data_IF_347152076255
#
_entry.id   IF_347152076255
#
_cell.length_a   1.000
_cell.length_b   1.000
_cell.length_c   1.000
_cell.angle_alpha   90.00
_cell.angle_beta   90.00
_cell.angle_gamma   90.00
#
_symmetry.space_group_name_H-M   'P 1'
#
loop_
_entity.id
_entity.type
_entity.pdbx_description
1 polymer ?
#
# COMPACT_ATOMS: atom_id res chain seq x y z
N UNK A 1 -7.98 8.98 12.00
CA UNK A 1 -7.79 8.67 10.69
C UNK A 1 -6.30 8.54 10.12
N UNK A 2 -5.43 9.90 11.11
CA UNK A 2 -4.49 9.94 10.61
C UNK A 2 -3.43 8.50 11.07
N UNK A 3 -3.27 8.11 12.49
CA UNK A 3 -3.21 6.71 12.62
C UNK A 3 -3.33 5.76 11.60
N UNK A 4 -4.61 5.29 11.43
CA UNK A 4 -4.94 4.15 10.15
C UNK A 4 -4.08 4.24 8.61
N UNK A 5 -3.78 5.62 8.29
CA UNK A 5 -3.19 6.12 6.94
C UNK A 5 -1.51 5.90 7.14
N UNK A 6 -1.39 6.19 8.06
CA UNK A 6 0.02 6.16 8.81
C UNK A 6 0.36 4.53 8.90
N UNK A 7 -0.43 3.64 9.60
CA UNK A 7 0.18 2.74 9.39
C UNK A 7 -0.25 1.59 8.27
N UNK A 8 -1.42 1.87 7.12
CA UNK A 8 -1.53 1.23 6.13
C UNK A 8 -0.35 1.65 5.18
N UNK A 9 0.08 3.01 5.04
CA UNK A 9 1.54 3.31 4.19
C UNK A 9 2.75 2.64 4.43
N UNK A 10 2.92 2.19 6.01
CA UNK A 10 3.86 1.12 6.29
C UNK A 10 3.45 -0.07 6.05
N UNK A 11 2.40 -0.21 5.75
CA UNK A 11 2.32 -1.87 5.04
C UNK A 11 2.22 -2.12 3.94
N UNK A 12 1.96 -1.21 2.95
CA UNK A 12 2.34 -1.14 2.12
C UNK A 12 3.98 -0.68 1.33
N UNK A 13 4.35 -0.41 2.09
CA UNK A 13 6.13 -0.46 2.25
C UNK A 13 6.38 -1.53 2.38
N UNK A 14 5.69 -2.38 3.25
CA UNK A 14 6.15 -3.30 4.26
C UNK A 14 7.27 -3.19 5.13
N UNK A 15 6.81 -1.93 5.89
CA UNK A 15 8.27 -2.23 6.68
C UNK A 15 7.10 -1.85 7.94
N UNK A 16 7.70 -2.20 8.93
CA UNK A 16 6.97 -2.17 10.75
C UNK A 16 7.66 -0.94 10.87
N UNK A 17 6.89 -0.03 11.89
CA UNK A 17 6.76 0.89 12.54
C UNK A 17 6.52 0.76 14.05
N UNK A 18 7.37 1.96 14.89
CA UNK A 18 6.74 1.84 16.10
C UNK A 18 5.22 2.31 16.63
N UNK A 19 5.44 1.60 17.68
CA UNK A 19 3.62 2.09 18.27
C UNK A 19 3.96 3.27 18.84
N UNK A 20 5.17 3.97 19.66
CA UNK A 20 5.45 5.18 19.85
C UNK A 20 5.36 6.25 18.42
N UNK A 21 4.47 7.48 18.76
CA UNK A 21 4.42 8.37 17.86
C UNK A 21 5.54 9.39 17.94
N UNK A 22 6.07 9.85 16.98
CA UNK A 22 7.16 10.44 16.62
C UNK A 22 6.83 11.83 16.68
N UNK A 23 7.41 12.69 17.62
CA UNK A 23 7.25 14.07 18.03
C UNK A 23 7.47 14.52 16.37
N UNK A 24 5.54 15.74 16.69
CA UNK A 24 5.62 16.09 15.21
C UNK A 24 4.34 17.29 15.48
N UNK A 25 4.21 18.52 14.57
CA UNK A 25 3.71 19.70 15.08
C UNK A 25 1.92 19.63 16.09
N UNK A 26 1.40 18.08 15.54
CA UNK A 26 -0.28 17.84 15.93
C UNK A 26 0.09 16.70 17.22
N UNK A 27 1.33 16.39 17.50
CA UNK A 27 1.73 15.36 18.82
C UNK A 27 0.83 15.53 19.61
N UNK A 28 0.35 16.76 20.19
CA UNK A 28 -0.91 16.85 21.38
C UNK A 28 -1.89 16.40 21.27
N UNK A 29 -2.34 16.42 20.02
CA UNK A 29 -3.80 15.77 19.33
C UNK A 29 -3.98 14.17 20.24
N UNK A 30 -2.87 13.62 20.15
CA UNK A 30 -2.38 12.11 20.10
C UNK A 30 -2.41 11.67 21.98
N UNK A 31 -2.81 12.89 22.68
CA UNK A 31 -2.99 12.46 24.25
C UNK A 31 -4.31 11.59 24.38
N UNK A 32 -3.95 10.90 25.80
CA UNK A 32 -2.71 10.75 26.56
C UNK A 32 -1.93 9.89 26.36
N UNK A 33 -2.28 8.71 25.39
CA UNK A 33 -1.23 7.35 24.97
C UNK A 33 -0.64 7.67 24.57
N UNK A 34 -0.11 8.72 23.16
CA UNK A 34 0.67 8.58 22.54
C UNK A 34 1.22 7.54 21.08
N UNK A 35 0.07 6.78 21.27
CA UNK A 35 0.23 5.70 21.03
C UNK A 35 -0.22 6.07 18.64
N UNK A 36 0.48 4.66 18.27
CA UNK A 36 -0.44 4.71 17.28
C UNK A 36 -1.63 3.69 17.08
N UNK A 37 -1.13 2.54 17.26
CA UNK A 37 -2.21 1.87 17.91
C UNK A 37 -3.66 2.17 18.75
N UNK A 38 -4.99 1.48 18.29
CA UNK A 38 -6.02 1.64 19.40
C UNK A 38 -6.80 0.52 20.14
N UNK A 39 -6.81 0.73 20.92
CA UNK A 39 -7.58 -0.80 21.65
C UNK A 39 -9.42 -0.80 21.32
N UNK A 40 -10.00 -2.00 20.80
CA UNK A 40 -11.38 -1.64 20.90
C UNK A 40 -11.93 -1.83 21.72
N UNK A 41 -13.18 -1.09 21.48
CA UNK A 41 -14.14 -0.52 22.64
C UNK A 41 -14.91 -2.24 23.30
N UNK A 42 -15.71 -1.72 23.88
CA UNK A 42 -16.37 -2.93 24.72
C UNK A 42 -17.79 -3.10 24.16
N UNK A 43 -17.98 -2.85 22.70
CA UNK A 43 -19.48 -2.78 22.32
C UNK A 43 -19.47 -3.82 22.04
N UNK A 44 -20.63 -4.12 21.93
CA UNK A 44 -21.45 -5.68 21.56
C UNK A 44 -20.96 -5.65 20.30
N UNK A 45 -20.37 -7.01 20.05
CA UNK A 45 -20.62 -6.95 18.12
C UNK A 45 -21.80 -7.86 17.71
N UNK A 46 -22.61 -7.12 17.23
CA UNK A 46 -23.76 -8.11 16.84
C UNK A 46 -23.79 -9.00 15.15
N UNK A 47 -22.54 -8.98 14.72
CA UNK A 47 -21.78 -9.72 13.57
C UNK A 47 -22.13 -11.25 13.79
N UNK A 48 -23.11 -11.91 14.45
CA UNK A 48 -23.04 -13.55 14.06
C UNK A 48 -22.54 -14.63 13.06
N UNK A 49 -22.03 -15.02 13.39
CA UNK A 49 -20.68 -16.17 12.43
C UNK A 49 -22.54 -16.70 11.36
N UNK A 50 -23.36 -17.08 11.90
CA UNK A 50 -24.65 -17.41 10.84
C UNK A 50 -24.66 -16.12 9.72
N UNK A 51 -25.03 -15.20 10.64
CA UNK A 51 -25.64 -14.22 9.28
C UNK A 51 -23.97 -13.92 8.56
N UNK A 52 -22.67 -14.00 9.12
CA UNK A 52 -21.53 -13.96 8.03
C UNK A 52 -21.51 -15.12 7.08
N UNK A 53 -21.59 -15.75 7.51
CA UNK A 53 -21.85 -17.33 6.59
C UNK A 53 -22.18 -16.90 5.28
N UNK A 54 -23.92 -17.11 5.90
CA UNK A 54 -25.04 -16.25 4.55
C UNK A 54 -24.52 -15.35 3.90
N UNK A 55 -23.99 -14.31 4.33
CA UNK A 55 -23.86 -13.24 3.29
C UNK A 55 -22.50 -13.46 2.18
N UNK A 56 -21.61 -13.79 2.98
CA UNK A 56 -20.21 -14.85 2.41
C UNK A 56 -20.73 -15.67 1.28
N UNK A 57 -21.56 -16.78 1.70
CA UNK A 57 -22.09 -17.55 0.62
C UNK A 57 -22.72 -17.35 -0.49
N UNK A 58 -23.63 -15.94 -0.71
CA UNK A 58 -24.51 -14.82 -1.41
C UNK A 58 -23.31 -14.57 -2.32
N UNK A 59 -22.42 -13.66 -1.51
CA UNK A 59 -21.42 -13.41 -2.43
C UNK A 59 -20.37 -14.25 -2.96
N UNK A 60 -20.02 -15.54 -2.67
CA UNK A 60 -19.59 -16.61 -3.73
C UNK A 60 -20.24 -16.91 -4.52
N UNK A 61 -21.73 -17.02 -4.67
CA UNK A 61 -22.66 -17.54 -5.36
C UNK A 61 -22.39 -16.38 -6.67
N UNK A 62 -22.71 -15.12 -6.28
CA UNK A 62 -22.33 -13.73 -7.01
C UNK A 62 -20.92 -13.81 -8.19
N UNK A 63 -20.04 -14.32 -7.43
CA UNK A 63 -18.93 -13.97 -7.98
C UNK A 63 -18.58 -15.18 -8.88
N UNK A 64 -19.17 -16.55 -9.22
CA UNK A 64 -19.22 -17.27 -9.69
C UNK A 64 -19.94 -16.85 -10.78
N UNK A 65 -20.35 -16.04 -11.02
CA UNK A 65 -21.55 -15.76 -12.30
C UNK A 65 -20.68 -14.56 -13.38
N UNK A 66 -19.79 -14.17 -12.78
CA UNK A 66 -18.18 -14.20 -13.73
C UNK A 66 -17.74 -14.69 -14.57
N UNK A 67 -17.55 -14.12 -15.48
CA UNK A 67 -16.61 -15.32 -16.54
C UNK A 67 -15.75 -15.29 -16.15
N UNK A 68 -15.16 -16.74 -15.31
CA UNK A 68 -13.54 -17.13 -15.66
C UNK A 68 -13.20 -17.91 -16.15
N UNK A 69 -11.64 -17.15 -16.83
CA UNK A 69 -10.52 -18.29 -16.93
C UNK A 69 -10.03 -19.94 -16.41
N UNK A 70 -10.99 -20.43 -16.34
CA UNK A 70 -10.35 -21.82 -15.80
C UNK A 70 -8.78 -22.37 -16.79
N UNK A 71 -8.12 -22.21 -15.56
CA UNK A 71 -6.48 -22.25 -16.17
C UNK A 71 -5.81 -21.35 -16.23
N UNK A 72 -5.72 -20.19 -15.73
CA UNK A 72 -5.17 -18.92 -15.82
C UNK A 72 -4.59 -18.81 -14.25
N UNK A 73 -3.27 -19.67 -13.80
CA UNK A 73 -2.71 -19.75 -12.60
C UNK A 73 -2.65 -18.31 -12.46
N UNK A 74 -3.05 -18.38 -10.81
CA UNK A 74 -2.94 -16.36 -10.16
C UNK A 74 -1.73 -16.42 -10.25
N UNK A 75 -0.88 -15.60 -11.13
CA UNK A 75 0.56 -15.16 -10.75
C UNK A 75 0.12 -13.89 -10.05
N UNK A 76 1.14 -13.78 -9.36
CA UNK A 76 1.45 -12.29 -8.67
C UNK A 76 2.30 -11.48 -9.49
N UNK A 77 1.39 -10.42 -9.66
CA UNK A 77 2.08 -9.21 -10.37
C UNK A 77 3.53 -9.03 -10.11
N UNK A 78 4.74 -9.08 -10.93
CA UNK A 78 5.68 -8.21 -10.52
C UNK A 78 5.35 -7.40 -10.32
N UNK A 79 5.99 -6.61 -9.24
CA UNK A 79 6.15 -5.31 -8.85
C UNK A 79 6.23 -4.17 -10.02
N UNK A 80 5.09 -3.34 -10.32
CA UNK A 80 4.85 -2.77 -11.64
C UNK A 80 6.13 -1.25 -11.06
N UNK A 81 7.29 -1.65 -10.43
CA UNK A 81 8.14 -0.69 -9.99
C UNK A 81 8.61 -0.17 -10.65
N UNK A 82 8.53 1.03 -11.30
CA UNK A 82 9.19 2.26 -11.94
C UNK A 82 10.61 1.54 -12.27
N UNK A 83 10.64 1.49 -13.45
CA UNK A 83 12.23 1.00 -13.82
C UNK A 83 13.27 1.97 -13.32
N UNK A 84 14.03 1.79 -12.24
CA UNK A 84 15.40 2.39 -11.92
C UNK A 84 15.62 2.87 -13.46
N UNK A 85 15.28 4.66 -14.06
CA UNK A 85 16.12 5.08 -15.20
C UNK A 85 17.56 5.21 -14.57
N UNK A 86 18.17 4.45 -14.84
CA UNK A 86 19.89 4.60 -14.28
C UNK A 86 20.15 5.84 -13.46
N UNK A 87 20.89 5.66 -11.87
CA UNK A 87 21.39 6.71 -11.10
C UNK A 87 22.35 7.29 -11.76
N UNK A 88 23.02 6.89 -13.15
CA UNK A 88 23.99 8.02 -13.71
C UNK A 88 23.66 9.23 -14.77
N UNK A 89 22.05 9.56 -14.55
CA UNK A 89 21.94 10.45 -15.55
C UNK A 89 22.15 12.10 -14.57
N UNK A 90 21.86 11.85 -13.81
CA UNK A 90 22.30 13.02 -12.23
C UNK A 90 23.23 13.01 -12.46
N UNK A 91 24.38 11.99 -12.73
CA UNK A 91 25.38 12.08 -12.21
C UNK A 91 26.68 12.97 -13.28
N UNK A 92 26.36 13.24 -14.42
CA UNK A 92 26.65 14.25 -15.70
C UNK A 92 27.14 15.05 -15.39
N UNK A 93 28.49 15.58 -15.37
CA UNK A 93 28.96 16.91 -15.42
C UNK A 93 27.86 17.72 -16.49
N UNK A 94 27.53 19.25 -15.82
CA UNK A 94 26.70 19.79 -16.53
C UNK A 94 27.37 20.63 -18.36
N UNK A 95 29.10 20.42 -18.05
CA UNK A 95 29.70 20.62 -19.16
C UNK A 95 30.53 19.57 -20.16
N UNK A 96 29.66 18.35 -19.58
CA UNK A 96 29.99 17.16 -20.31
C UNK A 96 29.20 16.80 -21.54
N UNK A 97 29.30 16.43 -22.95
CA UNK A 97 28.05 16.34 -23.88
C UNK A 97 27.64 14.84 -23.73
N UNK A 98 26.47 14.42 -22.97
CA UNK A 98 26.09 12.73 -22.98
C UNK A 98 25.62 12.15 -24.46
N UNK A 99 26.19 10.87 -24.33
CA UNK A 99 26.35 9.90 -25.35
C UNK A 99 24.73 10.29 -26.23
N UNK A 100 24.99 10.34 -27.52
CA UNK A 100 24.24 10.35 -28.67
C UNK A 100 22.42 10.01 -28.48
N UNK A 101 23.25 8.25 -27.66
CA UNK A 101 22.24 7.25 -27.61
C UNK A 101 20.99 7.81 -26.46
N UNK A 102 21.63 8.59 -25.00
CA UNK A 102 20.87 8.87 -24.20
C UNK A 102 19.86 10.45 -24.69
N UNK A 103 20.28 11.50 -25.69
CA UNK A 103 19.92 12.14 -26.46
C UNK A 103 18.47 11.83 -27.10
N UNK A 104 18.87 10.26 -27.79
CA UNK A 104 17.59 10.08 -29.18
C UNK A 104 17.05 9.28 -27.97
N UNK A 105 16.58 9.09 -26.64
CA UNK A 105 16.20 8.33 -26.03
C UNK A 105 15.15 9.37 -24.95
N UNK A 106 15.16 10.78 -25.08
CA UNK A 106 14.34 12.13 -24.70
C UNK A 106 13.64 12.72 -26.19
N UNK A 107 13.79 12.09 -26.97
CA UNK A 107 12.95 12.54 -28.01
C UNK A 107 12.16 11.51 -28.10
N UNK A 108 11.25 10.52 -27.39
CA UNK A 108 10.01 9.85 -27.98
C UNK A 108 8.56 10.39 -26.74
#
# INVERSE_FOLDING_TARGET
>A
VSRCWTYETSVALGTEIANELPYNDYFEYFGPDFKLHISPSNMANQNTPEYLEKIKTRLFENLRMLPHAPGVQVQAMVDDGIREESEDEDKASPDERLPQALQDKRIV
#
